data_IF_407830462156
#
_entry.id   IF_407830462156
#
_cell.length_a   1.000
_cell.length_b   1.000
_cell.length_c   1.000
_cell.angle_alpha   90.00
_cell.angle_beta   90.00
_cell.angle_gamma   90.00
#
_symmetry.space_group_name_H-M   'P 1'
#
loop_
_entity.id
_entity.type
_entity.pdbx_description
1 polymer ?
#
# COMPACT_ATOMS: atom_id res chain seq x y z
N UNK A 1 -7.87 -16.97 5.16
CA UNK A 1 -7.15 -15.90 6.55
C UNK A 1 -6.12 -14.69 6.14
N UNK A 2 -6.38 -13.85 6.59
CA UNK A 2 -6.23 -12.58 6.05
C UNK A 2 -4.82 -12.29 6.49
N UNK A 3 -3.58 -12.16 6.12
CA UNK A 3 -2.36 -11.22 6.23
C UNK A 3 -2.21 -10.43 6.97
N UNK A 4 -1.97 -10.36 7.87
CA UNK A 4 -1.67 -9.35 8.89
C UNK A 4 -0.30 -8.94 8.76
N UNK A 5 -0.22 -8.24 7.52
CA UNK A 5 0.67 -6.84 7.48
C UNK A 5 1.01 -6.49 7.85
N UNK A 6 2.16 -6.48 9.02
CA UNK A 6 2.44 -6.11 10.33
C UNK A 6 3.62 -4.61 9.77
N UNK A 7 3.09 -3.73 9.60
CA UNK A 7 3.75 -2.56 9.30
C UNK A 7 4.71 -1.84 10.37
N UNK A 8 5.91 -1.48 10.67
CA UNK A 8 6.54 -0.86 11.39
C UNK A 8 5.68 0.33 11.73
N UNK A 9 5.81 1.18 13.02
CA UNK A 9 5.55 2.22 12.91
C UNK A 9 6.02 3.58 12.65
N UNK A 10 6.89 3.44 11.97
CA UNK A 10 7.94 4.05 10.78
C UNK A 10 6.85 4.04 9.67
N UNK A 11 6.69 2.61 9.12
CA UNK A 11 5.92 2.66 8.02
C UNK A 11 4.70 2.97 8.07
N UNK A 12 4.14 3.08 9.61
CA UNK A 12 2.51 3.57 9.17
C UNK A 12 2.90 4.89 9.38
N UNK A 13 3.40 6.06 10.12
CA UNK A 13 3.88 7.01 9.83
C UNK A 13 4.14 7.52 8.44
N UNK A 14 4.45 6.91 7.56
CA UNK A 14 4.87 7.02 6.34
C UNK A 14 3.36 6.74 5.43
N UNK A 15 2.50 6.19 5.69
CA UNK A 15 1.77 5.55 5.25
C UNK A 15 0.20 6.42 5.50
N UNK A 16 -0.04 6.92 6.37
CA UNK A 16 -0.80 7.62 6.91
C UNK A 16 -1.23 8.87 6.68
N UNK A 17 -0.39 9.97 5.83
CA UNK A 17 -0.94 10.70 4.69
C UNK A 17 -1.29 10.18 3.09
N UNK A 18 -0.89 8.92 3.23
CA UNK A 18 -1.09 8.58 2.00
C UNK A 18 -2.36 7.68 1.68
N UNK A 19 -2.49 6.23 3.01
CA UNK A 19 -3.57 5.70 3.08
C UNK A 19 -4.48 6.12 4.38
N UNK A 20 -6.20 5.85 4.50
CA UNK A 20 -6.90 6.05 5.69
C UNK A 20 -6.67 4.53 6.75
N UNK A 21 -6.14 3.86 6.04
CA UNK A 21 -6.10 2.62 7.13
C UNK A 21 -4.96 1.50 6.77
N UNK A 22 -4.41 1.17 7.80
CA UNK A 22 -3.17 0.20 7.74
C UNK A 22 -3.23 -0.96 7.49
N UNK A 23 -4.17 -1.58 8.93
CA UNK A 23 -4.70 -2.61 9.32
C UNK A 23 -5.86 -3.58 8.75
N UNK A 24 -6.94 -2.66 8.44
CA UNK A 24 -8.27 -3.39 7.93
C UNK A 24 -8.45 -3.77 6.60
N UNK A 25 -8.60 -4.70 5.95
CA UNK A 25 -8.94 -5.18 4.44
C UNK A 25 -9.07 -4.37 3.18
N UNK A 26 -9.70 -3.44 3.84
CA UNK A 26 -10.24 -1.81 2.67
C UNK A 26 -9.46 -0.58 3.79
N UNK A 27 -9.01 0.04 2.37
CA UNK A 27 -8.45 1.33 2.64
C UNK A 27 -8.67 2.23 1.29
N UNK A 28 -8.04 3.25 1.29
CA UNK A 28 -8.40 4.18 0.43
C UNK A 28 -6.70 4.93 -0.07
N UNK A 29 -6.60 5.07 -0.89
CA UNK A 29 -5.39 5.62 -1.63
C UNK A 29 -5.55 7.48 -1.53
N UNK A 30 -5.06 8.21 -0.68
CA UNK A 30 -5.59 10.27 -0.74
C UNK A 30 -3.96 10.57 -1.20
N UNK A 31 -3.77 11.84 -1.33
CA UNK A 31 -2.72 12.27 -1.91
C UNK A 31 -1.37 11.43 -2.52
N UNK A 32 -2.01 10.61 -3.31
CA UNK A 32 -0.88 9.90 -4.34
C UNK A 32 -0.78 10.33 -5.90
N UNK A 33 0.71 10.45 -6.18
CA UNK A 33 0.70 10.52 -7.54
C UNK A 33 0.18 9.87 -8.72
N UNK A 34 -0.37 10.24 -9.28
CA UNK A 34 -1.27 9.36 -10.40
C UNK A 34 0.24 8.24 -11.07
N UNK A 35 1.43 8.63 -10.86
CA UNK A 35 2.48 7.45 -11.52
C UNK A 35 2.29 6.08 -10.35
N UNK A 36 2.20 6.47 -9.16
CA UNK A 36 2.16 5.44 -8.33
C UNK A 36 0.78 4.66 -8.25
N UNK A 37 -0.33 5.58 -8.98
CA UNK A 37 -1.18 4.78 -8.97
C UNK A 37 -1.18 3.63 -9.93
N UNK A 38 -1.04 4.03 -11.36
CA UNK A 38 -0.09 3.72 -12.21
C UNK A 38 0.30 2.22 -12.49
N UNK A 39 1.65 2.41 -11.76
CA UNK A 39 2.01 1.56 -10.92
C UNK A 39 1.83 0.57 -10.02
N UNK A 40 0.76 0.78 -9.24
CA UNK A 40 -0.10 0.10 -8.68
C UNK A 40 -0.45 -1.01 -8.96
N UNK A 41 -1.51 -0.46 -10.38
CA UNK A 41 -2.25 -0.97 -11.08
C UNK A 41 -1.77 -1.29 -12.16
N UNK A 42 -0.61 -1.73 -12.48
CA UNK A 42 0.29 -2.42 -13.59
C UNK A 42 1.22 -3.43 -12.58
N UNK A 43 1.11 -3.60 -11.52
CA UNK A 43 2.01 -4.53 -10.97
C UNK A 43 1.21 -5.41 -10.28
N UNK A 44 -0.60 -5.00 -9.56
CA UNK A 44 -1.36 -5.52 -9.35
C UNK A 44 -1.83 -6.78 -10.32
N UNK A 45 -1.81 -5.93 -11.52
CA UNK A 45 -1.99 -7.45 -12.80
C UNK A 45 -0.91 -8.52 -12.80
N UNK A 46 0.20 -8.38 -12.44
CA UNK A 46 1.24 -8.80 -12.79
C UNK A 46 1.53 -9.37 -11.43
N UNK A 47 0.74 -9.54 -10.16
CA UNK A 47 1.39 -10.33 -9.18
C UNK A 47 -0.25 -10.30 -8.10
N UNK A 48 -0.22 -11.51 -7.62
CA UNK A 48 -1.64 -12.01 -7.14
C UNK A 48 -1.27 -11.38 -5.58
N UNK A 49 -0.19 -10.54 -5.20
CA UNK A 49 -0.59 -10.12 -3.93
C UNK A 49 -0.97 -9.08 -4.14
N UNK A 50 -1.25 -9.00 -2.31
CA UNK A 50 -2.84 -8.07 -1.93
C UNK A 50 -1.81 -6.20 -3.02
N UNK A 51 -2.65 -5.63 -3.42
CA UNK A 51 -2.92 -4.19 -3.66
C UNK A 51 -1.70 -3.49 -1.97
N UNK A 52 -2.05 -3.59 -1.24
CA UNK A 52 -1.83 -2.66 0.05
C UNK A 52 -0.12 -3.27 0.25
N UNK A 53 0.26 -4.39 0.04
CA UNK A 53 2.17 -4.98 -0.38
C UNK A 53 2.80 -4.50 -0.90
N UNK A 54 1.99 -4.33 -2.07
CA UNK A 54 2.05 -3.81 -3.39
C UNK A 54 3.09 -1.83 -2.98
N UNK A 55 1.89 -1.64 -2.80
CA UNK A 55 2.12 0.02 -2.44
C UNK A 55 3.26 0.26 -1.04
N UNK A 56 2.90 -0.77 0.08
CA UNK A 56 3.99 -0.22 0.78
C UNK A 56 5.22 -0.47 0.49
N UNK A 57 5.85 -1.77 -0.18
CA UNK A 57 6.88 -2.68 -0.61
C UNK A 57 7.42 -1.77 -1.76
N UNK A 58 6.73 -1.40 -2.83
CA UNK A 58 7.23 -0.63 -3.78
C UNK A 58 7.59 0.83 -3.77
N UNK A 59 6.39 1.53 -2.82
CA UNK A 59 6.82 3.28 -2.39
C UNK A 59 6.92 3.58 -0.99
N UNK A 60 6.68 2.86 -0.14
CA UNK A 60 7.17 3.00 1.20
C UNK A 60 8.65 2.94 1.52
N UNK A 61 8.87 1.55 1.15
CA UNK A 61 10.24 1.13 1.46
C UNK A 61 10.70 0.69 0.62
N UNK A 62 10.75 1.38 -0.93
CA UNK A 62 11.80 1.52 -1.99
C UNK A 62 12.27 3.01 -1.88
#
# INVERSE_FOLDING_TARGET
>A
MGQSESFTSEQKALLEPYVTNTDRSVFVLTNLPEVIKGALFSRYSRSTLGLRNLLLKEFVLS
#
